data_IF_444828899294
#
_entry.id   IF_444828899294
#
_cell.length_a   1.000
_cell.length_b   1.000
_cell.length_c   1.000
_cell.angle_alpha   90.00
_cell.angle_beta   90.00
_cell.angle_gamma   90.00
#
_symmetry.space_group_name_H-M   'P 1'
#
loop_
_entity.id
_entity.type
_entity.pdbx_description
1 polymer ?
#
# COMPACT_ATOMS: atom_id res chain seq x y z
N UNK A 1 -13.86 12.04 -1.69
CA UNK A 1 -14.29 10.55 -1.67
C UNK A 1 -14.27 9.38 -3.16
N UNK A 2 -13.56 8.36 -3.15
CA UNK A 2 -13.77 7.92 -4.29
C UNK A 2 -14.20 6.18 -3.62
N UNK A 3 -14.81 4.81 -4.20
CA UNK A 3 -14.57 5.57 -6.03
C UNK A 3 -15.86 6.52 -6.15
N UNK A 4 -15.96 7.48 -7.62
CA UNK A 4 -16.93 8.47 -7.85
C UNK A 4 -18.17 7.01 -8.91
N UNK A 5 -19.09 7.66 -8.95
CA UNK A 5 -20.34 6.85 -10.03
C UNK A 5 -19.51 6.90 -11.14
N UNK A 6 -20.10 5.25 -12.07
CA UNK A 6 -19.28 5.08 -13.04
C UNK A 6 -19.04 5.81 -14.37
N UNK A 7 -20.40 6.83 -14.59
CA UNK A 7 -20.25 7.68 -15.39
C UNK A 7 -19.56 8.71 -15.63
N UNK A 8 -18.96 9.29 -14.16
CA UNK A 8 -17.51 10.11 -14.15
C UNK A 8 -16.05 10.02 -14.47
N UNK A 9 -15.23 10.84 -14.57
CA UNK A 9 -14.34 10.32 -14.80
C UNK A 9 -13.61 11.05 -13.38
N UNK A 10 -12.88 10.16 -12.58
CA UNK A 10 -12.42 10.79 -11.81
C UNK A 10 -10.77 11.54 -11.91
N UNK A 11 -10.36 11.22 -12.81
CA UNK A 11 -8.93 12.23 -13.21
C UNK A 11 -9.83 13.46 -13.37
N UNK A 12 -10.57 14.10 -14.19
CA UNK A 12 -10.91 15.01 -14.80
C UNK A 12 -11.80 15.62 -13.19
N UNK A 13 -11.98 15.21 -12.59
CA UNK A 13 -12.73 15.54 -11.24
C UNK A 13 -11.89 15.99 -10.28
N UNK A 14 -10.69 14.95 -9.89
CA UNK A 14 -9.64 15.33 -8.63
C UNK A 14 -8.53 16.39 -10.03
N UNK A 15 -8.28 16.60 -10.89
CA UNK A 15 -7.20 17.81 -11.67
C UNK A 15 -8.38 19.26 -10.91
N UNK A 16 -9.13 19.24 -11.21
CA UNK A 16 -9.72 20.82 -10.49
C UNK A 16 -9.73 21.24 -9.08
N UNK A 17 -8.71 20.07 -8.29
CA UNK A 17 -8.67 20.29 -6.89
C UNK A 17 -7.06 21.13 -6.78
N UNK A 18 -7.22 22.26 -6.47
CA UNK A 18 -5.98 23.19 -6.15
C UNK A 18 -4.98 22.63 -5.26
N UNK A 19 -3.56 22.18 -6.13
CA UNK A 19 -2.36 21.57 -5.39
C UNK A 19 -2.37 22.51 -3.63
N UNK A 20 -2.72 23.12 -3.16
CA UNK A 20 -2.62 23.67 -1.72
C UNK A 20 -3.39 23.27 -0.85
N UNK A 21 -4.31 23.12 -1.22
CA UNK A 21 -5.93 22.12 -1.03
C UNK A 21 -5.53 20.85 -1.03
N UNK A 22 -5.45 19.92 -1.91
CA UNK A 22 -5.22 18.27 -2.22
C UNK A 22 -4.41 17.80 -1.10
N UNK A 23 -5.27 17.96 -0.08
CA UNK A 23 -4.62 17.15 1.50
C UNK A 23 -4.78 15.67 1.27
N UNK A 24 -5.15 14.78 -0.11
CA UNK A 24 -5.28 13.77 -0.02
C UNK A 24 -4.21 13.49 -1.24
N UNK A 25 -3.27 14.27 -1.07
CA UNK A 25 -2.00 14.11 -2.04
C UNK A 25 -1.94 13.54 -3.44
N UNK A 26 -2.87 13.18 -4.26
CA UNK A 26 -3.37 12.52 -5.44
C UNK A 26 -2.83 13.39 -6.31
N UNK A 27 -3.08 14.93 -6.43
CA UNK A 27 -3.05 15.80 -7.50
C UNK A 27 -1.10 15.72 -7.64
N UNK A 28 -1.21 15.76 -9.15
CA UNK A 28 -0.01 14.82 -9.96
C UNK A 28 1.33 15.04 -10.01
N UNK A 29 1.15 16.67 -9.18
CA UNK A 29 2.36 17.34 -8.93
C UNK A 29 2.24 17.09 -7.64
N UNK A 30 1.96 16.89 -6.68
CA UNK A 30 1.98 15.84 -5.12
C UNK A 30 2.53 14.76 -5.72
N UNK A 31 2.44 13.95 -6.26
CA UNK A 31 3.09 12.44 -6.39
C UNK A 31 4.13 12.48 -7.63
N UNK A 32 4.39 13.39 -8.36
CA UNK A 32 5.71 13.62 -9.27
C UNK A 32 6.57 14.61 -8.63
N UNK A 33 6.55 15.27 -7.03
CA UNK A 33 7.13 15.83 -5.97
C UNK A 33 7.40 14.44 -5.30
N UNK A 34 6.80 13.59 -4.92
CA UNK A 34 7.14 12.45 -4.35
C UNK A 34 8.03 11.80 -4.84
N UNK A 35 8.10 11.37 -6.15
CA UNK A 35 9.36 10.67 -6.92
C UNK A 35 10.16 11.14 -7.01
N UNK A 36 10.91 12.88 -6.91
CA UNK A 36 11.84 13.20 -7.06
C UNK A 36 12.85 13.44 -5.77
N UNK A 37 13.68 12.62 -5.97
CA UNK A 37 14.90 13.19 -4.70
C UNK A 37 15.66 14.43 -5.08
N UNK A 38 15.97 14.70 -4.10
CA UNK A 38 16.60 16.16 -3.93
C UNK A 38 16.03 17.55 -4.47
N UNK A 39 14.87 17.42 -4.77
CA UNK A 39 13.96 18.82 -4.92
C UNK A 39 13.02 19.25 -3.93
N UNK A 40 12.18 19.97 -4.40
CA UNK A 40 11.15 20.58 -3.45
C UNK A 40 10.28 19.25 -3.00
N UNK A 41 9.76 18.91 -1.73
CA UNK A 41 9.20 17.95 -1.37
C UNK A 41 7.67 18.18 -1.81
N UNK A 42 6.68 16.83 -1.41
CA UNK A 42 4.82 17.21 -1.99
C UNK A 42 4.75 18.19 -1.08
N UNK A 43 3.45 19.27 -1.14
CA UNK A 43 2.95 19.84 -0.24
C UNK A 43 1.95 18.85 0.69
N UNK A 44 1.50 17.49 0.28
CA UNK A 44 0.53 16.41 0.88
C UNK A 44 1.09 15.11 0.40
N UNK A 45 1.20 14.49 1.23
CA UNK A 45 1.06 12.81 1.12
C UNK A 45 0.06 12.31 0.73
N UNK A 46 -0.33 10.94 0.26
CA UNK A 46 -1.55 10.19 0.87
C UNK A 46 -1.22 9.45 1.51
N UNK A 47 -2.37 9.35 2.75
CA UNK A 47 -2.87 9.33 3.38
C UNK A 47 -2.68 7.64 3.97
N UNK A 48 -2.60 6.80 3.16
CA UNK A 48 -2.60 5.24 3.75
C UNK A 48 -1.11 5.15 3.21
N UNK A 49 -0.62 5.47 2.10
CA UNK A 49 0.95 5.18 2.06
C UNK A 49 1.64 5.88 3.54
N UNK A 50 1.41 7.57 3.68
CA UNK A 50 2.00 7.68 4.64
C UNK A 50 1.80 7.22 6.07
N UNK A 51 0.44 6.22 6.67
CA UNK A 51 0.10 5.41 7.65
C UNK A 51 0.98 4.51 7.30
N UNK A 52 1.16 3.72 6.43
CA UNK A 52 1.93 2.44 6.40
C UNK A 52 3.38 2.91 6.60
N UNK A 53 4.23 4.03 6.40
CA UNK A 53 5.14 4.59 6.68
C UNK A 53 5.59 4.67 8.35
N UNK A 54 4.41 5.66 8.91
CA UNK A 54 4.13 5.95 10.50
C UNK A 54 3.84 4.34 11.13
N UNK A 55 3.38 3.43 10.53
CA UNK A 55 3.39 1.84 11.66
C UNK A 55 4.50 1.12 11.72
N UNK A 56 5.36 1.51 10.56
CA UNK A 56 6.54 0.66 10.79
C UNK A 56 7.61 1.59 11.41
N UNK A 57 7.12 2.90 11.42
CA UNK A 57 8.38 3.86 12.62
C UNK A 57 7.63 3.87 14.24
N UNK A 58 6.51 3.43 13.81
CA UNK A 58 6.19 3.17 15.91
C UNK A 58 6.68 1.74 15.85
N UNK A 59 6.58 1.11 15.12
CA UNK A 59 6.63 -0.27 15.12
C UNK A 59 8.17 -0.59 15.83
N UNK A 60 9.12 0.49 15.12
CA UNK A 60 10.42 0.50 15.82
C UNK A 60 11.08 -0.58 14.23
N UNK A 61 10.57 -0.99 13.18
CA UNK A 61 11.01 -1.72 12.11
C UNK A 61 12.21 -1.03 11.10
N UNK A 62 13.37 -1.25 11.06
CA UNK A 62 14.47 -0.48 10.59
C UNK A 62 14.19 -0.64 8.86
N UNK A 63 13.45 0.24 8.11
CA UNK A 63 13.53 0.68 6.88
C UNK A 63 14.74 0.25 5.81
N UNK A 64 15.78 1.24 6.29
CA UNK A 64 17.15 1.45 5.53
C UNK A 64 17.94 0.10 5.13
N UNK A 65 18.07 -0.13 4.11
CA UNK A 65 18.93 -1.08 3.60
C UNK A 65 17.93 -2.78 3.67
N UNK A 66 16.71 -2.54 3.75
CA UNK A 66 15.54 -3.41 3.55
C UNK A 66 15.22 -4.03 2.18
N UNK A 67 14.84 -5.39 2.24
CA UNK A 67 13.90 -5.72 0.74
C UNK A 67 12.57 -5.52 0.96
N UNK A 68 12.01 -4.42 0.69
CA UNK A 68 10.56 -3.98 0.75
C UNK A 68 9.70 -5.15 -0.33
N UNK A 69 9.01 -5.35 -0.54
CA UNK A 69 7.58 -6.25 -1.18
C UNK A 69 6.48 -5.22 -1.23
N UNK A 70 6.17 -4.44 -2.18
CA UNK A 70 4.57 -3.56 -2.51
C UNK A 70 3.54 -4.59 -3.28
N UNK A 71 2.63 -4.50 -3.08
CA UNK A 71 1.57 -5.94 -3.53
C UNK A 71 1.16 -5.18 -4.29
N UNK A 72 0.53 -4.53 -5.08
CA UNK A 72 -0.26 -3.81 -5.97
C UNK A 72 0.53 -2.30 -6.09
N UNK A 73 -0.12 -1.60 -7.20
CA UNK A 73 0.84 -0.57 -8.25
C UNK A 73 -0.39 0.77 -8.11
N UNK A 74 -1.44 0.83 -7.44
CA UNK A 74 -2.62 1.50 -7.50
C UNK A 74 -1.47 3.08 -7.64
N UNK A 75 -2.43 3.92 -7.92
CA UNK A 75 -2.12 5.74 -8.05
C UNK A 75 -1.88 5.85 -6.51
N UNK A 76 -3.30 5.74 -5.55
CA UNK A 76 -3.55 6.08 -4.62
C UNK A 76 -2.45 5.16 -3.11
N UNK A 77 -2.03 3.67 -3.25
CA UNK A 77 -1.74 2.97 -2.24
C UNK A 77 -0.07 2.47 -2.70
N UNK A 78 -0.14 1.58 -3.38
CA UNK A 78 1.40 0.99 -4.08
C UNK A 78 1.80 2.05 -4.51
N UNK A 79 1.96 2.74 -5.39
CA UNK A 79 3.02 3.43 -5.96
C UNK A 79 3.74 4.33 -5.24
N UNK A 80 2.96 5.23 -4.60
CA UNK A 80 3.16 6.60 -3.21
C UNK A 80 4.04 5.34 -1.80
N UNK A 81 3.82 4.46 -1.82
CA UNK A 81 4.51 3.72 -0.59
C UNK A 81 5.66 3.63 -0.90
N UNK A 82 5.52 2.73 -2.17
CA UNK A 82 7.21 2.01 -2.65
C UNK A 82 8.30 3.41 -2.89
N UNK A 83 7.59 4.73 -3.38
CA UNK A 83 8.03 5.83 -3.55
C UNK A 83 8.76 6.11 -1.70
N UNK A 84 8.29 5.87 -0.93
CA UNK A 84 8.59 6.19 0.47
C UNK A 84 9.40 5.67 1.51
N UNK A 85 9.41 4.10 0.62
CA UNK A 85 10.03 2.91 1.03
C UNK A 85 11.42 3.31 0.71
N UNK A 86 11.45 3.43 -0.63
CA UNK A 86 12.77 3.67 -1.46
C UNK A 86 13.58 5.33 -0.89
N UNK A 87 12.94 6.41 -0.40
CA UNK A 87 13.36 7.51 -0.06
C UNK A 87 13.79 7.14 1.51
N UNK A 88 13.43 6.31 2.24
CA UNK A 88 13.92 5.79 3.64
C UNK A 88 14.92 4.56 3.26
N UNK A 89 15.90 4.21 1.69
CA UNK A 89 16.92 3.90 1.73
C UNK A 89 16.34 1.77 1.47
N UNK A 90 15.21 1.76 1.47
CA UNK A 90 14.51 0.34 1.19
C UNK A 90 15.04 -0.26 -0.51
N UNK A 91 15.57 -1.21 -0.43
CA UNK A 91 15.61 -1.94 -1.70
C UNK A 91 13.89 -1.97 -2.35
N UNK A 92 13.53 -1.62 -2.97
CA UNK A 92 11.55 -1.97 -3.23
C UNK A 92 11.45 -2.68 -4.65
N UNK A 93 10.89 -3.60 -4.45
CA UNK A 93 10.32 -4.91 -5.30
C UNK A 93 8.76 -4.49 -5.69
N UNK A 94 7.82 -3.94 -6.55
CA UNK A 94 7.14 -3.68 -6.83
C UNK A 94 6.05 -4.77 -7.63
N UNK A 95 5.46 -5.15 -7.05
CA UNK A 95 4.25 -6.30 -7.76
C UNK A 95 2.79 -6.54 -7.85
N UNK A 96 2.24 -7.00 -9.05
CA UNK A 96 0.94 -6.28 -9.94
C UNK A 96 0.79 -7.93 -10.35
N UNK A 97 -0.58 -8.52 -10.88
CA UNK A 97 -1.66 -9.08 -11.30
C UNK A 97 -0.64 -9.97 -12.32
N UNK A 98 0.57 -9.14 -13.02
CA UNK A 98 1.11 -9.92 -14.23
C UNK A 98 2.61 -10.09 -13.41
N UNK A 99 3.09 -10.06 -12.53
CA UNK A 99 4.32 -10.61 -11.62
C UNK A 99 4.31 -12.30 -11.42
N UNK A 100 5.24 -12.75 -12.07
CA UNK A 100 5.23 -14.13 -12.13
C UNK A 100 6.25 -14.03 -10.74
N UNK A 101 6.29 -15.81 -10.32
CA UNK A 101 7.08 -15.88 -9.08
C UNK A 101 6.72 -14.98 -7.83
N UNK A 102 5.56 -14.77 -7.34
CA UNK A 102 4.95 -13.81 -6.38
C UNK A 102 5.28 -13.78 -5.29
N UNK A 103 4.96 -15.60 -4.74
CA UNK A 103 5.45 -16.32 -3.54
C UNK A 103 6.87 -16.26 -3.29
N UNK A 104 8.11 -16.20 -4.08
CA UNK A 104 9.39 -16.65 -3.78
C UNK A 104 9.55 -14.70 -3.23
N UNK A 105 9.36 -13.94 -4.42
CA UNK A 105 9.44 -12.73 -4.19
C UNK A 105 9.10 -12.21 -2.68
N UNK A 106 7.83 -12.34 -2.37
CA UNK A 106 7.25 -12.24 -0.83
C UNK A 106 8.08 -13.08 0.20
N UNK A 107 8.77 -14.06 0.03
CA UNK A 107 9.45 -14.85 0.86
C UNK A 107 10.50 -14.66 0.78
N UNK A 108 11.48 -13.83 0.06
CA UNK A 108 12.44 -13.08 0.46
C UNK A 108 12.61 -11.45 0.74
N UNK A 109 11.29 -11.18 1.13
CA UNK A 109 11.12 -9.33 1.84
C UNK A 109 11.13 -9.26 3.54
N UNK A 110 11.94 -8.28 3.73
CA UNK A 110 11.86 -8.05 5.57
C UNK A 110 10.77 -7.08 5.54
N UNK A 111 9.98 -6.56 4.63
CA UNK A 111 8.66 -5.88 4.93
C UNK A 111 7.84 -6.18 3.52
N UNK A 112 6.82 -6.07 3.94
CA UNK A 112 5.47 -6.54 2.42
C UNK A 112 4.06 -5.67 3.05
N UNK A 113 4.16 -4.56 2.03
CA UNK A 113 2.88 -3.95 1.95
C UNK A 113 2.35 -4.18 0.82
N UNK A 114 0.98 -5.31 1.32
CA UNK A 114 -0.08 -5.33 0.34
C UNK A 114 -1.44 -4.36 0.46
N UNK A 115 -1.47 -4.18 -0.85
CA UNK A 115 -2.80 -3.29 -0.86
C UNK A 115 -3.18 -3.60 -2.45
N UNK A 116 -3.46 -5.01 -2.82
CA UNK A 116 -4.18 -5.51 -3.39
C UNK A 116 -5.51 -5.35 -3.76
N UNK A 117 -6.39 -5.73 -2.40
CA UNK A 117 -7.90 -5.67 -2.28
C UNK A 117 -8.33 -6.89 -2.56
N UNK A 118 -7.64 -8.28 -2.01
CA UNK A 118 -7.87 -9.61 -2.41
C UNK A 118 -7.35 -10.36 -1.06
N UNK A 119 -8.68 -10.82 -0.63
CA UNK A 119 -8.75 -11.54 0.36
C UNK A 119 -7.98 -12.76 0.44
N UNK A 120 -6.80 -12.51 1.72
CA UNK A 120 -5.97 -13.95 1.76
C UNK A 120 -5.09 -14.42 0.54
N UNK A 121 -4.69 -13.30 -0.20
CA UNK A 121 -3.66 -13.40 -1.43
C UNK A 121 -2.68 -13.88 -1.05
N UNK A 122 -1.98 -13.67 0.30
CA UNK A 122 -0.60 -13.94 0.51
C UNK A 122 -0.64 -14.77 1.69
N UNK A 123 -0.03 -16.04 1.57
CA UNK A 123 -0.09 -17.26 2.20
C UNK A 123 0.79 -16.74 3.26
N UNK A 124 0.26 -17.71 4.87
CA UNK A 124 1.56 -17.58 5.71
C UNK A 124 2.75 -18.08 5.59
N UNK A 125 2.68 -19.40 4.59
CA UNK A 125 3.83 -19.74 4.09
C UNK A 125 4.94 -19.23 3.35
N UNK A 126 4.37 -18.13 2.86
CA UNK A 126 4.96 -17.18 1.79
C UNK A 126 5.79 -16.01 2.90
N UNK A 127 5.64 -15.89 3.70
CA UNK A 127 6.55 -15.01 4.98
C UNK A 127 7.48 -15.32 5.12
N UNK A 128 8.87 -14.57 5.08
CA UNK A 128 9.97 -14.72 5.78
C UNK A 128 9.64 -14.39 7.57
N UNK A 129 10.21 -15.17 7.87
CA UNK A 129 10.05 -15.24 9.65
C UNK A 129 11.01 -14.13 10.13
N UNK A 130 10.21 -12.95 10.59
CA UNK A 130 10.96 -11.62 11.51
C UNK A 130 10.55 -10.74 10.48
N UNK A 131 9.52 -11.17 9.15
CA UNK A 131 8.77 -9.82 8.39
C UNK A 131 8.48 -8.82 8.69
N UNK A 132 8.41 -7.78 8.74
CA UNK A 132 7.26 -6.72 9.04
C UNK A 132 5.99 -6.85 7.78
N UNK A 133 4.79 -6.84 8.08
CA UNK A 133 3.60 -6.86 7.24
C UNK A 133 2.62 -5.58 7.51
N UNK A 134 2.39 -4.75 6.55
CA UNK A 134 1.33 -4.25 6.41
C UNK A 134 0.41 -4.63 5.37
N UNK A 135 -0.94 -5.20 6.07
CA UNK A 135 -1.79 -5.37 5.43
C UNK A 135 -3.02 -4.24 5.17
N UNK A 136 -3.07 -3.52 3.88
CA UNK A 136 -3.81 -2.57 3.29
C UNK A 136 -5.37 -2.75 2.62
N UNK A 137 -5.43 -4.08 2.52
CA UNK A 137 -6.17 -4.83 1.95
C UNK A 137 -7.84 -4.23 2.85
N UNK A 138 -8.80 -4.31 2.49
CA UNK A 138 -10.06 -4.23 2.88
C UNK A 138 -11.18 -4.98 1.57
N UNK A 139 -11.35 -6.38 2.23
CA UNK A 139 -11.90 -7.27 1.15
C UNK A 139 -13.42 -7.62 1.93
N UNK A 140 -14.80 -7.47 1.64
CA UNK A 140 -15.60 -7.40 2.24
C UNK A 140 -15.83 -9.48 1.84
N UNK A 141 -16.38 -10.06 2.80
CA UNK A 141 -16.29 -11.44 2.80
C UNK A 141 -17.81 -11.94 3.76
N UNK A 142 -18.71 -12.53 2.96
CA UNK A 142 -19.71 -13.10 3.31
C UNK A 142 -19.56 -13.96 4.93
N UNK A 143 -20.39 -13.12 5.72
CA UNK A 143 -20.56 -13.96 6.99
C UNK A 143 -21.78 -13.56 7.59
N UNK A 144 -22.22 -15.02 7.55
CA UNK A 144 -23.86 -14.57 8.03
C UNK A 144 -23.19 -14.98 9.75
N UNK A 145 -23.00 -14.72 10.44
CA UNK A 145 -22.74 -14.63 11.99
C UNK A 145 -22.44 -13.29 12.36
N UNK A 146 -21.36 -12.38 11.45
CA UNK A 146 -21.48 -11.29 11.24
C UNK A 146 -23.13 -10.18 10.92
N UNK A 147 -23.38 -9.04 11.95
CA UNK A 147 -24.49 -8.32 12.44
C UNK A 147 -24.69 -7.84 10.71
N UNK A 148 -23.53 -7.67 10.21
CA UNK A 148 -24.00 -6.34 8.36
C UNK A 148 -23.91 -7.81 7.64
N UNK A 149 -24.09 -9.33 7.68
CA UNK A 149 -24.01 -9.80 6.88
C UNK A 149 -22.19 -10.39 6.33
N UNK A 150 -21.89 -9.39 6.25
CA UNK A 150 -20.10 -9.74 6.20
C UNK A 150 -18.90 -9.41 6.87
N UNK A 151 -17.52 -9.84 6.56
CA UNK A 151 -16.66 -9.18 7.60
C UNK A 151 -15.90 -8.56 6.33
N UNK A 152 -14.72 -7.60 7.37
CA UNK A 152 -13.55 -7.31 6.71
C UNK A 152 -12.75 -7.96 6.47
N UNK A 153 -11.68 -8.73 5.54
CA UNK A 153 -10.82 -9.05 5.95
C UNK A 153 -9.92 -8.20 4.75
N UNK A 154 -8.17 -8.69 5.05
CA UNK A 154 -7.11 -8.80 4.92
C UNK A 154 -6.80 -8.89 3.30
N UNK A 155 -5.56 -8.32 2.56
CA UNK A 155 -5.18 -9.09 1.68
C UNK A 155 -4.02 -10.26 1.79
N UNK A 156 -3.25 -10.63 3.79
CA UNK A 156 -2.86 -11.34 4.27
C UNK A 156 -3.61 -12.32 5.10
N UNK A 157 -3.35 -13.82 4.84
CA UNK A 157 -3.77 -14.88 5.62
C UNK A 157 -3.52 -14.34 7.05
N UNK A 158 -4.28 -13.50 7.83
CA UNK A 158 -4.13 -13.26 9.63
C UNK A 158 -3.19 -13.92 10.18
N UNK A 159 -3.78 -14.97 10.88
CA UNK A 159 -3.79 -15.98 11.75
C UNK A 159 -2.65 -16.80 11.06
N UNK A 160 -2.57 -17.10 10.06
CA UNK A 160 -1.48 -18.37 9.53
C UNK A 160 -0.23 -17.19 9.31
N UNK A 161 -0.21 -15.67 9.00
CA UNK A 161 1.13 -14.44 9.11
C UNK A 161 1.81 -14.36 10.47
N UNK A 162 0.67 -14.38 11.49
CA UNK A 162 1.18 -14.09 13.18
C UNK A 162 1.94 -14.46 14.21
N UNK A 163 2.39 -15.66 13.45
CA UNK A 163 3.54 -16.40 13.93
C UNK A 163 5.23 -15.70 12.98
#
# INVERSE_FOLDING_TARGET
>A
QLPLPEHMQPEEVLDTIKLEKDVDGFHPLNIGRLCMNGREKPLFIPCTPKGCIELLDRSNIPIEGKNAVVLGRSNIVGMPVSMLLMQRNATVTVCHRFTDDLENKVRNADIVVSAVGRAGLVKGDWIKPGAALIDVGISAVDDPSDKRGYRLVGDIEYEAAKE
#
